data_IF_274989934985
#
_entry.id   IF_274989934985
#
_cell.length_a   1.000
_cell.length_b   1.000
_cell.length_c   1.000
_cell.angle_alpha   90.00
_cell.angle_beta   90.00
_cell.angle_gamma   90.00
#
_symmetry.space_group_name_H-M   'P 1'
#
loop_
_entity.id
_entity.type
_entity.pdbx_description
1 polymer ?
#
# COMPACT_ATOMS: atom_id res chain seq x y z
N UNK A 1 7.05 13.63 -5.55
CA UNK A 1 7.01 12.67 -4.99
C UNK A 1 8.74 12.17 -4.53
N UNK A 2 9.76 12.28 -5.37
CA UNK A 2 10.86 11.47 -4.91
C UNK A 2 11.31 12.47 -3.42
N UNK A 3 10.85 13.49 -3.45
CA UNK A 3 11.61 14.15 -2.34
C UNK A 3 10.47 14.04 -1.37
N UNK A 4 9.30 13.88 -1.25
CA UNK A 4 8.51 13.04 -0.45
C UNK A 4 8.90 11.90 0.67
N UNK A 5 9.27 10.94 -0.40
CA UNK A 5 9.63 9.87 0.03
C UNK A 5 10.86 9.69 0.66
N UNK A 6 12.08 10.19 0.08
CA UNK A 6 13.09 10.70 0.94
C UNK A 6 13.04 11.50 2.08
N UNK A 7 12.29 12.36 2.22
CA UNK A 7 11.43 13.01 3.47
C UNK A 7 11.48 12.17 4.94
N UNK A 8 10.52 11.40 4.33
CA UNK A 8 9.57 10.07 5.42
C UNK A 8 10.73 9.42 5.22
N UNK A 9 11.49 9.29 4.81
CA UNK A 9 12.61 7.73 5.01
C UNK A 9 13.60 8.39 6.15
N UNK A 10 14.10 9.78 5.78
CA UNK A 10 14.83 10.44 6.57
C UNK A 10 14.45 10.90 7.53
N UNK A 11 13.18 11.13 8.57
CA UNK A 11 12.60 11.50 9.51
C UNK A 11 12.75 9.70 10.10
N UNK A 12 12.28 8.66 9.62
CA UNK A 12 11.72 7.72 9.90
C UNK A 12 12.67 6.83 10.33
N UNK A 13 14.37 6.99 9.60
CA UNK A 13 15.08 6.11 9.58
C UNK A 13 16.61 7.29 11.52
N UNK A 14 15.99 8.46 11.32
CA UNK A 14 16.41 9.44 12.61
C UNK A 14 15.57 9.53 13.47
N UNK A 15 14.02 8.71 13.83
CA UNK A 15 13.18 9.01 14.80
C UNK A 15 13.18 7.63 15.22
N UNK A 16 13.67 5.99 14.51
CA UNK A 16 13.31 4.73 14.38
C UNK A 16 11.63 5.01 14.41
N UNK A 17 10.64 5.12 14.31
CA UNK A 17 9.51 5.25 14.57
C UNK A 17 8.64 5.15 13.11
N UNK A 18 7.57 4.86 13.06
CA UNK A 18 6.18 5.47 11.99
C UNK A 18 5.99 6.51 12.13
N UNK A 19 5.47 7.39 11.41
CA UNK A 19 5.22 8.34 11.41
C UNK A 19 3.04 8.07 11.57
N UNK A 20 3.00 7.31 11.06
CA UNK A 20 1.04 7.14 11.09
C UNK A 20 0.13 8.71 10.87
N UNK A 21 0.30 9.56 10.27
CA UNK A 21 -0.42 10.55 9.84
C UNK A 21 0.26 11.26 8.10
N UNK A 22 0.68 10.37 7.30
CA UNK A 22 1.18 11.11 6.11
C UNK A 22 -0.01 11.62 5.25
N UNK A 23 -0.12 12.80 5.04
CA UNK A 23 -1.02 12.70 4.27
C UNK A 23 -0.56 14.35 3.13
N UNK A 24 -1.38 14.51 1.86
CA UNK A 24 -0.95 16.00 1.29
C UNK A 24 -0.62 16.90 2.03
N UNK A 25 -1.37 17.25 2.99
CA UNK A 25 -1.28 18.28 3.74
C UNK A 25 0.09 18.19 4.67
N UNK A 26 0.48 17.03 5.00
CA UNK A 26 1.94 16.85 5.92
C UNK A 26 2.95 17.37 4.73
N UNK A 27 2.63 18.17 3.95
CA UNK A 27 3.86 18.39 3.01
C UNK A 27 3.82 19.86 2.57
N UNK A 28 5.37 20.70 2.45
CA UNK A 28 5.31 21.95 2.24
C UNK A 28 6.09 22.27 1.02
N UNK A 29 5.70 23.03 -0.16
CA UNK A 29 6.41 23.27 -1.58
C UNK A 29 7.40 24.03 -0.77
N UNK A 30 8.88 23.94 -1.19
CA UNK A 30 9.79 25.44 -0.91
C UNK A 30 10.48 25.85 -2.30
N UNK A 31 10.17 26.51 -2.50
CA UNK A 31 10.77 27.82 -3.55
C UNK A 31 11.97 28.20 -4.07
N UNK A 32 13.08 27.80 -4.36
CA UNK A 32 14.36 28.29 -4.00
C UNK A 32 15.33 26.84 -3.88
N UNK A 33 14.98 25.85 -3.67
CA UNK A 33 15.92 24.92 -3.44
C UNK A 33 15.51 24.12 -4.45
N UNK A 34 17.03 23.79 -5.18
CA UNK A 34 16.76 22.55 -6.19
C UNK A 34 16.25 21.14 -5.66
N UNK A 35 15.42 20.84 -6.87
CA UNK A 35 14.74 19.38 -6.34
C UNK A 35 15.34 18.10 -6.92
N UNK A 36 14.97 17.31 -6.09
CA UNK A 36 15.99 15.82 -6.25
C UNK A 36 15.70 15.38 -7.84
N UNK A 37 16.91 15.64 -8.29
CA UNK A 37 16.81 14.95 -9.87
C UNK A 37 16.67 16.11 -10.96
N UNK A 38 16.32 16.71 -10.91
CA UNK A 38 15.54 18.09 -11.64
C UNK A 38 16.76 18.78 -12.39
N UNK A 39 16.38 19.51 -13.51
CA UNK A 39 17.20 20.64 -13.80
C UNK A 39 17.88 21.94 -12.87
N UNK A 40 18.83 22.47 -12.32
CA UNK A 40 19.04 23.20 -11.52
C UNK A 40 18.08 24.27 -11.10
N UNK A 41 17.30 24.93 -12.31
CA UNK A 41 16.69 26.28 -12.22
C UNK A 41 15.08 26.04 -11.66
N UNK A 42 14.93 24.48 -11.48
CA UNK A 42 13.85 23.99 -11.61
C UNK A 42 13.70 23.51 -9.88
N UNK A 43 13.37 24.60 -9.15
CA UNK A 43 13.95 25.41 -7.95
C UNK A 43 12.84 25.00 -6.87
N UNK A 44 11.73 23.94 -6.94
CA UNK A 44 11.10 23.35 -6.35
C UNK A 44 10.62 22.10 -5.58
N UNK A 45 11.19 22.12 -4.49
CA UNK A 45 11.30 21.40 -3.31
C UNK A 45 10.11 20.96 -2.20
N UNK A 46 9.54 19.54 -2.35
CA UNK A 46 8.76 19.14 -1.11
C UNK A 46 9.88 18.98 -0.30
N UNK A 47 9.31 19.24 1.14
CA UNK A 47 9.27 19.09 2.82
C UNK A 47 8.63 18.94 3.18
N UNK A 48 8.56 17.66 4.23
CA UNK A 48 7.75 16.85 5.19
C UNK A 48 8.03 18.36 6.44
N UNK A 49 6.46 18.99 6.52
CA UNK A 49 5.87 19.13 7.64
C UNK A 49 5.41 19.27 9.22
N UNK A 50 4.96 18.10 8.88
CA UNK A 50 4.82 17.28 9.89
C UNK A 50 5.22 16.51 10.32
N UNK A 51 5.97 16.08 11.87
CA UNK A 51 6.79 15.21 12.24
C UNK A 51 6.10 13.92 12.65
N UNK A 52 5.17 13.63 12.51
CA UNK A 52 4.51 12.56 12.75
C UNK A 52 3.45 11.81 14.09
N UNK A 53 2.61 11.67 14.30
CA UNK A 53 2.08 11.19 15.29
C UNK A 53 1.24 9.59 16.31
N UNK A 54 2.66 9.08 15.77
CA UNK A 54 2.97 7.34 16.22
C UNK A 54 2.96 7.82 17.56
N UNK A 55 1.98 6.86 18.13
CA UNK A 55 2.04 6.69 20.61
C UNK A 55 2.49 5.62 20.16
N UNK A 56 3.68 5.21 20.84
CA UNK A 56 4.25 3.73 21.19
C UNK A 56 3.26 3.41 22.47
N UNK A 57 2.26 1.92 22.64
CA UNK A 57 1.41 1.46 22.76
C UNK A 57 2.92 0.56 23.93
N UNK A 58 2.35 1.36 25.37
CA UNK A 58 3.23 0.53 26.51
C UNK A 58 3.03 -0.62 26.70
N UNK A 59 3.91 -2.01 26.16
CA UNK A 59 2.94 -3.22 26.36
C UNK A 59 4.87 -3.49 27.74
N UNK A 60 4.48 -3.59 28.16
CA UNK A 60 5.09 -3.53 29.54
C UNK A 60 6.14 -4.40 30.13
N UNK A 61 6.11 -5.54 29.43
CA UNK A 61 6.44 -6.75 28.94
C UNK A 61 7.56 -7.28 27.81
N UNK A 62 7.42 -6.52 27.10
CA UNK A 62 8.38 -6.88 25.44
C UNK A 62 8.94 -6.02 25.36
N UNK A 63 10.46 -6.13 24.46
CA UNK A 63 11.40 -4.95 24.04
C UNK A 63 10.96 -4.58 22.81
N UNK A 64 9.83 -5.22 21.97
CA UNK A 64 9.43 -5.28 20.91
C UNK A 64 8.51 -3.46 21.01
N UNK A 65 8.40 -2.59 20.11
CA UNK A 65 7.84 -1.27 20.08
C UNK A 65 6.71 -1.40 19.48
N UNK A 66 5.08 -1.06 19.70
CA UNK A 66 4.22 -1.28 19.29
C UNK A 66 3.70 0.09 18.90
N UNK A 67 2.71 0.71 17.38
CA UNK A 67 2.71 2.10 17.27
C UNK A 67 1.17 2.17 16.96
N UNK A 68 0.76 2.88 17.54
CA UNK A 68 -0.74 3.40 17.49
C UNK A 68 -1.02 4.89 16.73
N UNK A 69 -2.09 5.04 15.93
CA UNK A 69 -2.27 6.34 15.96
C UNK A 69 -3.25 6.83 16.82
N UNK A 70 -3.29 7.91 16.77
CA UNK A 70 -4.25 8.52 18.36
C UNK A 70 -5.32 8.74 16.86
N UNK A 71 -5.32 9.41 15.91
CA UNK A 71 -6.55 9.08 15.61
C UNK A 71 -7.17 8.12 14.44
N UNK A 72 -7.18 6.79 15.01
CA UNK A 72 -7.56 5.71 14.55
C UNK A 72 -8.88 5.79 13.82
N UNK A 73 -9.70 6.61 14.49
CA UNK A 73 -10.97 7.01 14.34
C UNK A 73 -11.16 7.24 13.08
N UNK A 74 -10.52 8.06 12.50
CA UNK A 74 -10.75 8.99 11.35
C UNK A 74 -10.40 8.19 9.88
N UNK A 75 -11.47 8.01 9.20
CA UNK A 75 -11.33 7.75 7.81
C UNK A 75 -10.90 8.31 7.25
N UNK A 76 -9.83 7.82 6.49
CA UNK A 76 -8.70 8.77 5.49
C UNK A 76 -8.20 7.89 4.71
N UNK A 77 -8.15 8.59 3.50
CA UNK A 77 -8.12 7.53 1.89
C UNK A 77 -6.06 7.44 2.11
N UNK A 78 -5.22 7.81 3.05
CA UNK A 78 -3.71 7.85 3.42
C UNK A 78 -4.14 6.98 4.25
N UNK A 79 -4.78 6.20 4.82
CA UNK A 79 -4.67 5.05 5.56
C UNK A 79 -5.41 3.67 5.28
N UNK A 80 -4.76 2.26 5.45
CA UNK A 80 -5.61 1.46 4.69
C UNK A 80 -6.75 1.11 5.72
N UNK A 81 -7.70 0.71 5.44
CA UNK A 81 -9.28 0.63 6.04
C UNK A 81 -8.99 -0.26 7.31
N UNK A 82 -8.38 -1.46 6.78
CA UNK A 82 -8.42 -2.34 8.01
C UNK A 82 -7.10 -1.47 8.98
N UNK A 83 -6.21 -0.97 9.07
CA UNK A 83 -5.55 0.10 9.82
C UNK A 83 -6.33 0.94 10.92
N UNK A 84 -7.67 1.26 10.83
CA UNK A 84 -8.52 1.99 11.28
C UNK A 84 -9.52 1.63 12.13
N UNK A 85 -10.07 0.17 12.30
CA UNK A 85 -10.97 -0.03 12.76
C UNK A 85 -10.98 -1.65 13.96
N UNK A 86 -10.49 -1.36 15.35
CA UNK A 86 -9.85 -2.53 15.70
C UNK A 86 -11.13 -3.27 16.00
N UNK A 87 -11.31 -4.78 16.06
CA UNK A 87 -11.98 -5.44 15.88
C UNK A 87 -12.37 -5.56 17.73
N UNK A 88 -13.49 -5.81 17.80
CA UNK A 88 -14.07 -5.67 19.74
C UNK A 88 -15.10 -6.99 19.77
N UNK A 89 -14.66 -7.68 20.92
CA UNK A 89 -15.96 -8.45 21.39
C UNK A 89 -15.81 -9.03 22.46
N UNK A 90 -16.28 -9.80 22.58
CA UNK A 90 -16.40 -10.99 23.56
C UNK A 90 -15.76 -12.84 23.60
N UNK A 91 -15.15 -13.42 23.96
CA UNK A 91 -14.65 -14.37 23.93
C UNK A 91 -14.59 -15.42 24.77
N UNK A 92 -14.92 -17.24 24.68
CA UNK A 92 -14.54 -18.09 25.79
C UNK A 92 -12.85 -17.95 25.87
N UNK A 93 -12.05 -18.05 26.66
CA UNK A 93 -10.88 -18.85 26.42
C UNK A 93 -10.39 -19.42 27.28
N UNK A 94 -10.06 -20.38 27.01
CA UNK A 94 -9.43 -21.82 27.38
C UNK A 94 -7.59 -21.79 27.29
N UNK A 95 -7.21 -21.61 28.14
CA UNK A 95 -5.90 -21.60 28.57
C UNK A 95 -5.47 -23.46 28.41
N UNK A 96 -4.34 -23.66 27.52
CA UNK A 96 -3.89 -24.96 27.33
C UNK A 96 -2.53 -25.03 27.75
N UNK A 97 -1.58 -24.12 27.51
CA UNK A 97 -0.71 -24.34 27.98
C UNK A 97 0.13 -22.83 28.33
N UNK A 98 1.16 -22.67 29.44
CA UNK A 98 2.03 -21.97 30.09
C UNK A 98 3.63 -22.65 29.70
N UNK A 99 3.88 -21.60 28.80
CA UNK A 99 5.92 -21.58 28.44
C UNK A 99 6.29 -21.16 28.90
N UNK A 100 7.59 -20.54 29.87
CA UNK A 100 8.71 -20.07 30.26
C UNK A 100 9.42 -19.58 28.99
N UNK A 101 9.17 -18.21 29.14
CA UNK A 101 10.02 -16.93 28.05
C UNK A 101 11.65 -17.00 28.31
N UNK A 102 12.42 -15.73 27.84
CA UNK A 102 13.56 -15.99 28.68
C UNK A 102 13.67 -15.17 29.65
N UNK A 103 13.86 -15.69 30.80
CA UNK A 103 14.23 -15.30 32.29
C UNK A 103 12.76 -15.44 32.74
N UNK A 104 12.09 -14.29 33.52
CA UNK A 104 11.13 -14.11 34.03
C UNK A 104 9.78 -14.28 33.14
N UNK A 105 10.10 -14.00 32.06
CA UNK A 105 8.81 -14.13 30.86
C UNK A 105 7.86 -15.21 30.49
N UNK A 106 6.46 -15.10 30.56
CA UNK A 106 5.74 -15.94 30.40
C UNK A 106 4.76 -16.15 29.46
N UNK A 107 4.45 -17.31 28.61
CA UNK A 107 4.22 -17.61 27.32
C UNK A 107 2.55 -17.66 27.50
N UNK A 108 1.53 -17.71 27.07
CA UNK A 108 0.53 -18.43 27.17
C UNK A 108 -0.10 -18.94 25.91
N UNK A 109 -0.36 -19.87 25.40
CA UNK A 109 -0.81 -20.60 24.54
C UNK A 109 -2.03 -21.19 25.08
N UNK A 110 -3.10 -20.45 23.70
CA UNK A 110 -4.58 -21.22 24.23
C UNK A 110 -5.25 -20.82 23.48
N UNK A 111 -6.66 -21.03 23.53
CA UNK A 111 -8.23 -21.10 22.10
C UNK A 111 -8.82 -19.87 22.93
N UNK A 112 -8.86 -19.47 21.83
CA UNK A 112 -10.15 -18.25 21.76
C UNK A 112 -11.32 -18.54 20.68
N UNK A 113 -12.31 -18.97 21.51
CA UNK A 113 -13.80 -18.94 20.72
C UNK A 113 -14.76 -17.61 20.71
N UNK A 114 -15.52 -17.60 19.46
CA UNK A 114 -15.99 -15.96 20.09
C UNK A 114 -16.54 -16.01 18.37
N UNK A 115 -17.91 -15.53 18.67
CA UNK A 115 -19.11 -15.43 17.22
C UNK A 115 -18.28 -14.60 16.16
N UNK A 116 -17.66 -13.50 16.59
CA UNK A 116 -17.40 -12.19 16.11
C UNK A 116 -16.50 -11.98 14.74
N UNK A 117 -16.51 -11.96 13.39
CA UNK A 117 -16.17 -11.86 12.59
C UNK A 117 -14.38 -11.09 12.60
N UNK A 118 -13.39 -12.06 12.91
CA UNK A 118 -12.15 -11.83 13.17
C UNK A 118 -11.75 -11.67 11.81
N UNK A 119 -10.94 -10.58 11.50
CA UNK A 119 -9.93 -10.26 10.66
C UNK A 119 -8.63 -10.03 11.29
N UNK A 120 -8.19 -10.76 11.04
CA UNK A 120 -6.26 -10.36 11.89
C UNK A 120 -5.14 -10.74 10.70
N UNK A 121 -4.34 -9.49 10.93
CA UNK A 121 -3.23 -9.89 10.09
C UNK A 121 -2.09 -10.56 10.90
N UNK A 122 -1.17 -11.21 10.30
CA UNK A 122 -0.30 -12.21 10.83
C UNK A 122 0.73 -11.61 11.93
N UNK A 123 0.74 -10.24 11.81
CA UNK A 123 1.24 -9.43 13.05
C UNK A 123 0.38 -8.68 13.67
N UNK A 124 -0.97 -8.57 13.70
CA UNK A 124 -1.65 -7.98 14.70
C UNK A 124 -1.57 -8.48 16.03
N UNK A 125 -2.03 -8.07 17.04
CA UNK A 125 -1.98 -8.04 18.20
C UNK A 125 -3.69 -8.37 18.74
N UNK A 126 -3.76 -9.56 19.19
CA UNK A 126 -5.19 -9.28 20.14
C UNK A 126 -4.85 -8.89 21.93
N UNK A 127 -5.26 -8.00 22.10
CA UNK A 127 -5.35 -7.71 23.55
C UNK A 127 -7.04 -8.36 23.90
N UNK A 128 -6.36 -9.39 24.77
CA UNK A 128 -7.11 -10.10 25.73
C UNK A 128 -7.32 -10.26 26.86
N UNK A 129 -8.59 -9.60 27.57
CA UNK A 129 -8.91 -9.58 28.89
C UNK A 129 -9.45 -10.90 29.67
N UNK A 130 -8.86 -11.53 30.93
CA UNK A 130 -9.00 -12.75 30.91
C UNK A 130 -9.28 -12.70 32.54
N UNK A 131 -10.04 -12.66 33.51
CA UNK A 131 -10.74 -12.70 35.27
C UNK A 131 -10.03 -14.13 36.14
N UNK A 132 -8.88 -14.65 35.72
CA UNK A 132 -9.02 -16.31 36.44
C UNK A 132 -8.55 -15.51 38.10
N UNK A 133 -9.84 -16.58 38.40
CA UNK A 133 -10.23 -16.33 39.99
C UNK A 133 -10.39 -14.92 40.48
N UNK A 134 -10.82 -14.48 39.52
CA UNK A 134 -11.41 -12.57 40.25
C UNK A 134 -10.32 -11.34 40.12
N UNK A 135 -9.28 -11.85 39.57
CA UNK A 135 -8.15 -11.21 39.48
C UNK A 135 -7.88 -11.07 37.96
N UNK A 136 -7.75 -9.57 37.34
CA UNK A 136 -8.29 -9.14 36.44
C UNK A 136 -5.90 -9.53 35.73
N UNK A 137 -5.94 -9.75 34.16
CA UNK A 137 -4.88 -9.89 33.39
C UNK A 137 -4.88 -9.74 31.83
N UNK A 138 -4.49 -8.70 32.04
CA UNK A 138 -4.50 -8.60 30.14
C UNK A 138 -3.12 -8.70 29.31
N UNK A 139 -3.51 -9.69 28.28
CA UNK A 139 -3.15 -10.56 27.75
C UNK A 139 -3.04 -10.13 26.02
N UNK A 140 -2.10 -9.91 25.68
CA UNK A 140 -1.24 -9.25 24.15
C UNK A 140 -0.92 -11.01 23.77
N UNK A 141 -1.98 -11.31 22.54
CA UNK A 141 -1.28 -12.41 21.48
C UNK A 141 -1.29 -12.29 20.46
N UNK A 142 -0.63 -13.31 19.39
CA UNK A 142 -0.88 -13.45 18.41
C UNK A 142 -1.89 -14.42 17.87
N UNK A 143 -2.68 -14.42 16.72
CA UNK A 143 -3.99 -15.24 16.38
C UNK A 143 -3.61 -15.96 15.26
N UNK A 144 -3.63 -17.46 15.28
CA UNK A 144 -2.71 -18.31 14.22
C UNK A 144 -4.75 -18.67 13.78
N UNK A 145 -4.74 -18.36 12.02
CA UNK A 145 -5.89 -19.28 11.58
C UNK A 145 -4.92 -20.20 11.19
N UNK A 146 -5.32 -21.29 11.82
CA UNK A 146 -5.43 -22.63 11.36
C UNK A 146 -6.09 -23.32 10.63
N UNK A 147 -6.03 -24.02 9.44
CA UNK A 147 -7.49 -24.43 8.57
C UNK A 147 -8.06 -25.72 9.18
N UNK A 148 -7.87 -25.62 10.27
CA UNK A 148 -8.01 -27.67 11.23
C UNK A 148 -9.11 -26.89 11.87
N UNK A 149 -9.25 -25.50 12.49
CA UNK A 149 -9.87 -25.29 13.33
C UNK A 149 -11.75 -25.17 12.89
N UNK A 150 -12.77 -25.02 14.07
CA UNK A 150 -14.29 -25.23 13.60
C UNK A 150 -14.04 -23.49 13.57
N UNK A 151 -15.12 -22.96 13.03
CA UNK A 151 -15.30 -21.58 12.69
C UNK A 151 -15.79 -20.72 13.75
N UNK A 152 -14.89 -19.71 14.18
CA UNK A 152 -14.65 -19.19 15.25
C UNK A 152 -14.21 -19.64 16.15
N UNK A 153 -13.46 -20.40 16.50
CA UNK A 153 -12.40 -21.18 17.03
C UNK A 153 -11.15 -20.49 16.44
N UNK A 154 -10.04 -20.04 17.81
CA UNK A 154 -8.82 -19.46 16.98
C UNK A 154 -7.63 -20.19 18.22
N UNK A 155 -6.46 -20.22 17.29
CA UNK A 155 -5.70 -20.39 18.38
C UNK A 155 -4.78 -19.32 18.78
N UNK A 156 -3.93 -18.88 19.81
CA UNK A 156 -3.39 -17.34 20.19
C UNK A 156 -2.10 -18.09 21.02
N UNK A 157 -1.14 -17.44 21.02
CA UNK A 157 -0.26 -17.65 21.42
C UNK A 157 0.57 -16.56 22.03
N UNK A 158 0.44 -16.02 23.53
CA UNK A 158 0.82 -14.31 23.86
C UNK A 158 2.51 -14.16 23.52
N UNK A 159 2.85 -13.19 22.99
CA UNK A 159 4.12 -12.55 23.14
C UNK A 159 4.72 -13.09 24.34
N UNK A 160 6.29 -12.60 25.01
CA UNK A 160 6.79 -12.95 26.03
C UNK A 160 6.21 -11.75 26.88
N UNK A 161 5.21 -11.74 28.32
CA UNK A 161 5.26 -11.23 29.18
C UNK A 161 5.77 -11.58 30.38
N UNK A 162 6.34 -10.39 31.31
CA UNK A 162 6.62 -10.26 32.98
C UNK A 162 5.44 -10.84 33.53
N UNK A 163 5.00 -12.11 33.77
CA UNK A 163 3.79 -11.81 35.24
C UNK A 163 4.15 -11.82 36.41
N UNK A 164 3.41 -11.38 37.11
CA UNK A 164 3.57 -11.51 38.43
C UNK A 164 3.80 -13.14 39.13
N UNK A 165 4.38 -13.38 39.84
CA UNK A 165 4.25 -14.63 40.89
C UNK A 165 3.12 -15.45 40.74
N UNK A 166 2.18 -14.55 41.51
CA UNK A 166 0.91 -14.84 41.66
C UNK A 166 -0.35 -14.94 40.66
N UNK A 167 0.29 -13.84 39.03
CA UNK A 167 -0.73 -14.00 38.59
C UNK A 167 -0.49 -15.52 37.46
N UNK A 168 0.94 -16.13 37.70
CA UNK A 168 1.31 -17.15 36.90
C UNK A 168 0.61 -18.41 37.66
N UNK A 169 0.37 -18.21 39.18
CA UNK A 169 -0.21 -19.67 39.84
C UNK A 169 -1.78 -19.38 39.23
N UNK A 170 -1.86 -18.03 39.40
CA UNK A 170 -3.63 -18.38 38.61
C UNK A 170 -3.66 -18.69 37.14
N UNK A 171 -2.89 -18.07 36.02
CA UNK A 171 -3.18 -18.64 35.08
C UNK A 171 -2.95 -20.15 35.11
N UNK A 172 -1.81 -20.77 35.86
CA UNK A 172 -1.26 -22.51 36.05
C UNK A 172 -2.71 -23.07 36.09
N UNK A 173 -3.83 -22.39 37.51
CA UNK A 173 -4.98 -23.22 38.08
C UNK A 173 -5.72 -23.18 37.11
N UNK A 174 -6.13 -21.93 36.02
CA UNK A 174 -7.11 -22.16 35.04
C UNK A 174 -6.58 -22.76 34.15
N UNK A 175 -5.83 -23.28 33.61
CA UNK A 175 -5.45 -24.22 32.81
C UNK A 175 -6.48 -25.33 32.45
N UNK A 176 -6.62 -25.31 31.29
CA UNK A 176 -7.70 -26.62 30.74
C UNK A 176 -9.15 -25.79 31.07
N UNK A 177 -9.66 -25.10 31.87
CA UNK A 177 -10.88 -24.38 32.32
C UNK A 177 -11.15 -23.55 31.29
N UNK A 178 -12.41 -23.41 30.71
CA UNK A 178 -13.28 -22.55 29.98
C UNK A 178 -13.43 -21.21 30.69
N UNK A 179 -12.85 -20.09 30.27
CA UNK A 179 -12.96 -18.27 30.81
C UNK A 179 -13.68 -17.87 30.15
N UNK A 180 -14.96 -17.90 29.77
CA UNK A 180 -16.07 -17.66 29.07
C UNK A 180 -15.93 -15.67 29.78
N UNK A 181 -16.59 -14.83 28.36
CA UNK A 181 -16.54 -13.29 29.11
C UNK A 181 -15.73 -12.46 28.72
N UNK A 182 -14.93 -13.10 28.29
CA UNK A 182 -13.15 -12.03 28.28
C UNK A 182 -13.13 -11.50 27.07
N UNK A 183 -12.94 -10.11 27.48
CA UNK A 183 -12.97 -9.01 26.77
C UNK A 183 -11.84 -9.18 25.90
N UNK A 184 -11.81 -8.89 24.37
CA UNK A 184 -10.17 -9.00 23.79
C UNK A 184 -10.92 -7.80 22.48
N UNK A 185 -10.01 -7.20 22.02
CA UNK A 185 -9.70 -5.80 21.30
C UNK A 185 -8.71 -6.67 19.68
N UNK A 186 -8.61 -6.73 19.05
CA UNK A 186 -7.47 -6.53 17.55
C UNK A 186 -6.80 -5.12 17.42
N UNK A 187 -5.71 -4.92 18.29
CA UNK A 187 -4.93 -3.77 17.61
C UNK A 187 -4.22 -4.60 16.51
N UNK A 188 -4.23 -3.76 15.45
CA UNK A 188 -3.34 -3.45 14.22
C UNK A 188 -2.11 -3.68 14.55
N UNK A 189 -1.12 -3.61 13.44
CA UNK A 189 0.39 -3.54 13.96
C UNK A 189 0.19 -2.56 13.06
N UNK A 190 0.14 -1.68 13.18
CA UNK A 190 0.66 -0.37 12.69
C UNK A 190 2.19 0.17 12.64
N UNK A 191 2.86 -0.08 11.72
CA UNK A 191 4.63 0.21 11.35
C UNK A 191 4.38 1.11 9.97
N UNK A 192 5.97 1.47 9.49
CA UNK A 192 6.03 2.02 8.45
C UNK A 192 5.64 1.61 7.07
N UNK A 193 5.16 0.64 7.07
CA UNK A 193 4.50 0.75 5.74
C UNK A 193 3.25 1.01 5.72
N UNK A 194 2.41 1.36 6.57
CA UNK A 194 1.33 2.04 6.73
C UNK A 194 1.75 3.38 5.79
N UNK A 195 2.95 4.39 6.39
CA UNK A 195 3.60 5.47 5.63
C UNK A 195 3.89 5.20 4.11
N UNK A 196 4.27 4.05 4.17
CA UNK A 196 4.32 3.83 2.20
C UNK A 196 3.02 3.55 1.92
N UNK A 197 2.20 2.76 2.56
CA UNK A 197 0.74 3.07 1.65
C UNK A 197 -0.06 4.40 1.17
N UNK A 198 0.47 5.26 2.23
CA UNK A 198 0.40 7.04 2.06
C UNK A 198 1.03 7.61 1.51
N UNK A 199 2.02 7.39 0.98
CA UNK A 199 3.33 8.04 -0.37
C UNK A 199 2.17 7.40 -1.39
N UNK A 200 1.85 5.79 -1.34
CA UNK A 200 1.52 5.46 -2.60
C UNK A 200 -0.02 6.27 -2.67
N UNK A 201 -0.35 6.69 -1.82
CA UNK A 201 -1.99 7.05 -2.60
C UNK A 201 -1.41 8.68 -2.77
N UNK A 202 -0.28 9.30 -2.06
CA UNK A 202 0.12 10.57 -2.76
C UNK A 202 0.41 10.51 -4.02
N UNK A 203 0.91 9.41 -4.22
CA UNK A 203 1.56 9.17 -6.33
C UNK A 203 0.20 8.94 -6.99
N UNK A 204 -0.29 8.31 -6.56
CA UNK A 204 -1.86 7.99 -6.78
C UNK A 204 -2.32 9.80 -7.07
N UNK A 205 -2.29 10.33 -6.33
CA UNK A 205 -2.40 11.97 -6.14
C UNK A 205 -2.15 12.56 -7.36
N UNK A 206 -0.77 12.54 -7.47
CA UNK A 206 -0.12 13.29 -8.14
C UNK A 206 -0.04 12.71 -9.63
N UNK A 207 -0.51 11.71 -10.07
CA UNK A 207 0.05 11.16 -11.51
C UNK A 207 -1.26 10.81 -12.11
N UNK A 208 -2.18 10.51 -11.28
CA UNK A 208 -3.57 9.56 -11.70
C UNK A 208 -4.87 10.40 -11.53
N UNK A 209 -4.31 11.97 -10.92
CA UNK A 209 -5.84 12.07 -10.98
C UNK A 209 -6.07 13.99 -11.35
N UNK A 210 -6.94 14.32 -11.55
CA UNK A 210 -7.38 15.47 -12.62
C UNK A 210 -9.06 15.87 -12.14
N UNK A 211 -9.33 17.22 -12.80
CA UNK A 211 -10.87 17.63 -13.23
C UNK A 211 -12.04 16.72 -13.30
N UNK A 212 -11.05 15.71 -13.49
CA UNK A 212 -12.63 14.82 -14.30
C UNK A 212 -12.57 13.35 -13.19
N UNK A 213 -11.50 13.20 -12.58
CA UNK A 213 -11.03 11.69 -12.40
C UNK A 213 -10.33 12.23 -10.97
N UNK A 214 -11.50 11.77 -10.52
CA UNK A 214 -11.05 12.23 -8.51
C UNK A 214 -9.81 11.10 -8.02
N UNK A 215 -9.69 11.49 -6.57
CA UNK A 215 -8.93 10.49 -5.70
C UNK A 215 -9.40 8.83 -5.54
N UNK A 216 -10.48 9.11 -5.23
CA UNK A 216 -11.22 7.73 -5.05
C UNK A 216 -11.15 6.59 -5.96
N UNK A 217 -11.89 7.36 -7.47
CA UNK A 217 -12.00 6.59 -8.46
C UNK A 217 -10.34 6.03 -9.19
N UNK A 218 -9.60 7.01 -8.95
CA UNK A 218 -7.86 6.49 -8.83
C UNK A 218 -7.50 5.55 -8.48
N UNK A 219 -7.80 5.87 -7.02
CA UNK A 219 -7.83 4.88 -6.01
C UNK A 219 -8.09 3.35 -6.62
N UNK A 220 -9.79 3.31 -6.25
CA UNK A 220 -10.40 2.08 -6.81
C UNK A 220 -9.65 1.46 -8.19
N UNK A 221 -9.64 2.18 -9.53
CA UNK A 221 -8.85 1.41 -10.17
C UNK A 221 -7.13 0.80 -10.17
N UNK A 222 -6.39 1.92 -9.09
CA UNK A 222 -5.07 1.26 -9.06
C UNK A 222 -5.04 0.18 -8.59
N UNK A 223 -5.98 -0.29 -7.40
CA UNK A 223 -6.12 -1.44 -6.47
C UNK A 223 -6.50 -2.70 -7.34
N UNK A 224 -7.85 -2.02 -8.09
CA UNK A 224 -8.30 -2.86 -9.14
C UNK A 224 -7.35 -3.42 -9.94
N UNK A 225 -6.67 -2.70 -10.44
CA UNK A 225 -5.27 -3.20 -11.51
C UNK A 225 -4.53 -3.73 -10.62
N UNK A 226 -3.86 -3.91 -9.57
CA UNK A 226 -3.15 -4.35 -8.53
C UNK A 226 -3.67 -5.46 -7.94
N UNK A 227 -4.92 -5.64 -7.63
CA UNK A 227 -5.44 -7.18 -7.46
C UNK A 227 -4.95 -8.39 -8.80
N UNK A 228 -5.30 -7.48 -9.94
CA UNK A 228 -5.12 -8.33 -11.65
C UNK A 228 -3.99 -9.04 -11.78
N UNK A 229 -2.74 -7.68 -11.38
CA UNK A 229 -1.63 -8.44 -11.53
C UNK A 229 -1.07 -9.22 -10.68
N UNK A 230 -1.61 -9.48 -9.35
CA UNK A 230 -1.64 -10.46 -8.28
C UNK A 230 -2.17 -11.77 -8.58
N UNK A 231 -3.70 -11.58 -9.10
CA UNK A 231 -4.49 -13.38 -9.48
C UNK A 231 -3.03 -13.53 -10.59
N UNK A 232 -2.80 -12.62 -11.24
CA UNK A 232 -1.64 -13.11 -12.69
C UNK A 232 -0.39 -13.41 -12.51
N UNK A 233 -0.21 -13.80 -11.08
CA UNK A 233 1.53 -13.65 -10.95
C UNK A 233 2.44 -14.62 -11.49
N UNK A 234 3.23 -13.99 -12.23
CA UNK A 234 3.89 -15.56 -12.43
C UNK A 234 5.87 -14.83 -12.68
N UNK A 235 6.48 -15.53 -11.84
CA UNK A 235 7.96 -15.04 -11.25
C UNK A 235 8.43 -15.14 -11.94
N UNK A 236 8.50 -15.78 -13.44
CA UNK A 236 9.40 -14.90 -14.68
C UNK A 236 8.90 -14.20 -15.58
N UNK A 237 8.04 -12.94 -15.52
CA UNK A 237 7.76 -11.84 -16.33
C UNK A 237 7.85 -10.78 -14.85
N UNK A 238 8.11 -9.43 -15.00
CA UNK A 238 8.37 -8.71 -14.55
C UNK A 238 6.70 -8.12 -14.37
N UNK A 239 6.70 -7.07 -13.32
CA UNK A 239 5.37 -6.05 -13.18
C UNK A 239 4.90 -5.54 -13.92
N UNK A 240 5.80 -4.55 -14.62
CA UNK A 240 5.59 -4.03 -15.76
C UNK A 240 5.49 -4.73 -16.66
N UNK A 241 5.96 -5.73 -17.26
CA UNK A 241 5.48 -6.15 -18.48
C UNK A 241 4.11 -7.17 -17.82
N UNK A 242 4.18 -7.88 -16.96
CA UNK A 242 2.19 -7.59 -16.52
C UNK A 242 1.03 -6.93 -16.11
N UNK A 243 1.60 -5.44 -16.14
CA UNK A 243 0.56 -4.50 -16.44
C UNK A 243 0.61 -4.60 -17.88
N UNK A 244 1.82 -4.05 -18.57
CA UNK A 244 2.00 -4.15 -20.21
C UNK A 244 0.80 -5.13 -21.11
N UNK A 245 1.20 -6.51 -20.71
CA UNK A 245 0.05 -7.29 -21.11
C UNK A 245 -1.21 -7.32 -20.47
N UNK A 246 -1.77 -6.64 -19.57
CA UNK A 246 -3.40 -6.33 -19.22
C UNK A 246 -3.69 -5.16 -19.95
N UNK A 247 -3.45 -4.09 -20.07
CA UNK A 247 -3.25 -3.02 -21.10
C UNK A 247 -3.66 -3.27 -22.32
N UNK A 248 -3.09 -4.13 -22.78
CA UNK A 248 -3.00 -4.55 -24.22
C UNK A 248 -4.10 -5.56 -24.63
N UNK A 249 -4.76 -6.12 -23.57
CA UNK A 249 -5.87 -6.73 -23.90
C UNK A 249 -7.27 -6.32 -23.63
N UNK A 250 -7.22 -5.27 -22.70
CA UNK A 250 -8.42 -4.33 -22.29
C UNK A 250 -8.12 -2.84 -22.11
N UNK A 251 -8.77 -2.34 -22.82
CA UNK A 251 -8.59 -0.88 -23.09
C UNK A 251 -9.02 0.20 -22.15
N UNK A 252 -9.65 -0.05 -21.27
CA UNK A 252 -10.01 0.71 -20.22
C UNK A 252 -9.20 1.09 -19.32
N UNK A 253 -8.69 0.47 -19.52
CA UNK A 253 -6.94 0.63 -18.68
C UNK A 253 -6.45 1.63 -19.11
N UNK A 254 -6.48 2.31 -20.17
CA UNK A 254 -5.93 3.53 -20.73
C UNK A 254 -6.56 4.32 -20.74
N UNK A 255 -8.23 4.50 -20.87
CA UNK A 255 -8.98 5.46 -20.11
C UNK A 255 -9.01 5.86 -18.89
N UNK A 256 -8.76 4.79 -17.60
CA UNK A 256 -8.41 4.97 -16.60
C UNK A 256 -7.48 5.60 -15.92
N UNK A 257 -6.55 4.62 -16.23
CA UNK A 257 -4.68 4.83 -15.58
C UNK A 257 -3.81 5.21 -16.71
N UNK A 258 -4.25 5.55 -18.12
CA UNK A 258 -3.17 6.13 -18.69
C UNK A 258 -2.22 7.60 -18.25
N UNK A 259 -1.05 7.98 -19.09
CA UNK A 259 -0.39 9.17 -18.35
C UNK A 259 -0.85 10.40 -18.71
N UNK A 260 -2.42 10.42 -19.78
CA UNK A 260 -3.04 11.60 -19.99
C UNK A 260 -3.10 12.88 -19.28
N UNK A 261 -3.69 12.56 -17.97
CA UNK A 261 -3.92 12.85 -16.76
C UNK A 261 -2.60 13.99 -16.27
N UNK A 262 -1.30 13.41 -16.43
CA UNK A 262 -0.15 14.09 -15.99
C UNK A 262 -0.01 15.88 -16.54
N UNK A 263 -1.23 16.16 -17.43
CA UNK A 263 -1.05 17.61 -17.81
C UNK A 263 -2.47 18.15 -17.49
N UNK A 264 -2.39 19.49 -17.48
CA UNK A 264 -4.02 20.08 -17.50
C UNK A 264 -4.57 20.13 -18.93
N UNK A 265 -4.00 19.90 -19.86
CA UNK A 265 -4.27 19.91 -21.22
C UNK A 265 -5.24 18.76 -21.61
N UNK A 266 -6.20 18.70 -22.19
CA UNK A 266 -7.19 17.73 -22.92
C UNK A 266 -6.84 17.31 -24.00
N UNK A 267 -6.31 15.96 -23.66
CA UNK A 267 -5.68 14.90 -24.56
C UNK A 267 -6.24 13.30 -24.51
N UNK A 268 -6.51 13.14 -25.39
CA UNK A 268 -6.92 11.38 -25.38
C UNK A 268 -5.68 10.63 -25.06
N UNK A 269 -6.12 9.31 -24.33
CA UNK A 269 -4.88 8.21 -23.84
C UNK A 269 -3.71 8.24 -24.83
N UNK A 270 -4.21 7.54 -25.81
CA UNK A 270 -3.43 7.40 -26.69
C UNK A 270 -2.08 8.12 -27.38
N UNK A 271 -2.76 9.83 -27.51
CA UNK A 271 -2.30 10.95 -27.64
C UNK A 271 -1.05 10.91 -26.62
N UNK A 272 -1.49 10.54 -25.37
CA UNK A 272 -0.25 10.94 -24.59
C UNK A 272 1.00 9.44 -23.96
N UNK A 273 0.62 9.00 -25.03
CA UNK A 273 1.56 7.75 -24.97
C UNK A 273 2.53 7.48 -26.31
N UNK A 274 2.41 8.96 -27.08
CA UNK A 274 3.45 9.68 -28.25
C UNK A 274 4.45 10.49 -27.23
N UNK A 275 3.82 11.12 -26.39
CA UNK A 275 5.00 11.81 -25.68
C UNK A 275 5.53 10.99 -24.54
N UNK A 276 5.27 9.98 -23.97
CA UNK A 276 5.32 9.21 -22.82
C UNK A 276 5.49 8.02 -23.18
N UNK A 277 6.90 7.11 -23.25
CA UNK A 277 7.10 5.82 -23.66
C UNK A 277 5.96 4.66 -22.63
N UNK A 278 5.10 3.60 -23.57
CA UNK A 278 4.40 3.25 -22.47
C UNK A 278 5.22 2.06 -21.54
N UNK A 279 6.73 1.62 -22.03
CA UNK A 279 7.11 0.91 -21.05
C UNK A 279 7.49 1.50 -19.43
N UNK A 280 8.02 3.37 -19.54
CA UNK A 280 8.54 3.98 -18.57
C UNK A 280 6.82 4.43 -17.81
N UNK A 281 5.48 4.63 -18.28
CA UNK A 281 4.58 4.05 -17.62
C UNK A 281 3.86 3.07 -17.30
N UNK A 282 4.35 1.82 -17.56
CA UNK A 282 4.35 0.98 -16.82
C UNK A 282 5.20 0.57 -15.42
N UNK A 283 6.64 1.08 -16.06
CA UNK A 283 7.36 0.78 -14.60
C UNK A 283 6.99 1.72 -13.27
N UNK A 284 6.12 3.12 -14.29
CA UNK A 284 5.53 4.03 -13.11
C UNK A 284 4.33 3.48 -12.41
N UNK A 285 3.51 2.76 -12.79
CA UNK A 285 2.22 1.74 -12.41
C UNK A 285 2.91 0.66 -11.48
N UNK A 286 3.39 0.12 -11.99
CA UNK A 286 4.19 -0.88 -10.52
C UNK A 286 4.95 -0.56 -9.68
N UNK A 287 5.78 0.98 -10.19
CA UNK A 287 6.49 1.51 -8.84
C UNK A 287 5.29 2.14 -7.90
N UNK A 288 3.96 2.51 -7.79
CA UNK A 288 2.69 3.09 -7.34
C UNK A 288 1.92 1.64 -6.38
N UNK A 289 2.32 0.49 -7.39
CA UNK A 289 1.63 -0.53 -6.66
C UNK A 289 2.51 -1.76 -5.95
N UNK A 290 3.88 -1.08 -5.40
CA UNK A 290 4.20 -2.42 -4.73
C UNK A 290 4.22 -1.06 -3.63
N UNK A 291 4.01 0.04 -3.49
CA UNK A 291 3.63 0.64 -2.54
C UNK A 291 2.66 0.67 -1.50
N UNK A 292 1.74 -0.35 -1.90
CA UNK A 292 0.50 -0.87 -1.25
C UNK A 292 1.02 -2.50 -0.69
N UNK A 293 1.43 -2.36 0.77
CA UNK A 293 1.22 -3.29 1.68
C UNK A 293 0.51 -4.31 1.04
N UNK A 294 0.99 -5.73 1.19
CA UNK A 294 -0.16 -6.91 1.30
C UNK A 294 -1.11 -6.96 0.40
N UNK A 295 -1.48 -6.69 -0.96
CA UNK A 295 -2.00 -6.61 -2.38
C UNK A 295 -1.66 -7.82 -2.52
N UNK A 296 -0.59 -8.30 -2.60
CA UNK A 296 0.14 -9.21 -3.66
C UNK A 296 1.44 -9.82 -3.42
N UNK A 297 2.33 -10.73 -4.04
CA UNK A 297 3.34 -10.70 -3.84
C UNK A 297 4.61 -9.85 -4.30
N UNK A 298 4.36 -8.97 -5.29
CA UNK A 298 4.65 -7.84 -5.84
C UNK A 298 5.33 -6.81 -5.03
N UNK A 299 4.01 -6.44 -3.86
CA UNK A 299 4.08 -5.50 -2.93
C UNK A 299 5.65 -5.81 -2.19
N UNK A 300 6.13 -4.56 -1.41
CA UNK A 300 7.28 -4.10 -1.22
C UNK A 300 7.07 -5.05 0.27
N UNK A 301 5.79 -4.39 0.95
CA UNK A 301 5.66 -5.47 2.60
C UNK A 301 4.61 -6.33 2.32
N UNK A 302 4.63 -7.42 3.11
CA UNK A 302 3.48 -8.49 3.05
C UNK A 302 2.58 -7.99 3.21
N UNK A 303 2.39 -6.97 4.94
CA UNK A 303 1.61 -6.59 5.55
C UNK A 303 1.85 -5.03 6.39
N UNK A 304 1.04 -4.40 6.91
CA UNK A 304 0.96 -3.19 7.73
C UNK A 304 1.93 -3.20 8.87
N UNK A 305 2.63 -4.22 9.17
CA UNK A 305 3.12 -4.55 10.59
C UNK A 305 4.85 -4.79 9.72
N UNK A 306 4.76 -5.29 8.69
CA UNK A 306 6.18 -6.14 7.95
C UNK A 306 7.48 -4.63 7.83
N UNK A 307 7.84 -4.72 9.13
CA UNK A 307 8.99 -3.82 8.98
C UNK A 307 10.09 -4.33 10.04
N UNK A 308 11.45 -4.46 9.33
CA UNK A 308 12.50 -4.87 10.65
C UNK A 308 12.75 -3.95 11.62
N UNK A 309 13.01 -4.73 12.63
CA UNK A 309 13.06 -3.71 14.22
C UNK A 309 14.81 -3.46 14.57
N UNK A 310 14.53 -2.19 14.49
CA UNK A 310 15.92 -1.30 14.12
C UNK A 310 16.44 -1.07 12.63
N UNK A 311 15.28 -1.24 11.76
CA UNK A 311 15.48 -1.21 10.19
C UNK A 311 14.20 -0.33 9.63
N UNK A 312 13.35 0.16 10.05
CA UNK A 312 12.18 0.48 9.73
C UNK A 312 11.98 1.82 8.83
N UNK A 313 13.01 2.63 8.60
CA UNK A 313 13.13 3.31 7.09
C UNK A 313 13.48 2.11 5.96
N UNK A 314 14.26 1.42 5.99
CA UNK A 314 14.38 0.28 5.12
C UNK A 314 13.25 0.31 3.74
N UNK A 315 11.61 -0.12 4.80
CA UNK A 315 10.52 -0.18 4.32
C UNK A 315 10.76 1.08 2.34
N UNK A 316 11.61 2.03 2.93
CA UNK A 316 11.48 3.06 1.56
C UNK A 316 12.46 2.96 0.44
N UNK A 317 13.38 2.04 1.02
CA UNK A 317 14.85 1.60 0.06
C UNK A 317 14.16 1.39 -1.19
N UNK A 318 13.97 0.59 -1.97
CA UNK A 318 12.74 0.28 -2.76
C UNK A 318 12.55 1.03 -3.70
N UNK A 319 11.38 1.57 -2.95
CA UNK A 319 10.42 3.07 -3.73
C UNK A 319 11.15 3.83 -3.96
N UNK A 320 12.12 4.27 -3.21
CA UNK A 320 13.73 5.05 -3.57
C UNK A 320 14.36 4.83 -4.98
N UNK A 321 14.74 3.97 -4.90
CA UNK A 321 15.42 3.08 -5.88
C UNK A 321 14.69 3.66 -7.55
N UNK A 322 13.41 3.26 -7.03
CA UNK A 322 12.41 2.79 -8.15
C UNK A 322 12.31 4.19 -8.99
N UNK A 323 12.03 5.37 -8.13
CA UNK A 323 11.58 6.39 -8.15
C UNK A 323 13.00 7.42 -8.84
N UNK A 324 14.42 6.65 -8.40
CA UNK A 324 15.43 7.59 -8.89
C UNK A 324 15.52 6.84 -10.39
N UNK A 325 15.13 5.87 -10.53
CA UNK A 325 15.61 4.96 -11.78
C UNK A 325 14.63 5.78 -12.67
N UNK A 326 13.15 5.75 -12.53
CA UNK A 326 12.18 6.36 -13.34
C UNK A 326 12.42 8.04 -13.59
N UNK A 327 12.89 8.84 -12.29
CA UNK A 327 13.52 10.13 -12.84
C UNK A 327 14.22 10.07 -13.83
N UNK A 328 15.45 9.11 -13.63
CA UNK A 328 16.30 8.84 -14.45
C UNK A 328 16.09 8.95 -16.12
N UNK A 329 15.19 7.62 -16.38
CA UNK A 329 14.53 8.07 -17.75
C UNK A 329 13.90 9.19 -18.39
N UNK A 330 12.77 9.86 -17.55
CA UNK A 330 12.50 10.90 -17.45
C UNK A 330 13.14 11.90 -17.96
N UNK A 331 14.32 12.20 -17.26
CA UNK A 331 14.91 13.36 -18.05
C UNK A 331 15.23 13.59 -19.20
N UNK A 332 15.43 12.54 -20.18
CA UNK A 332 15.93 12.60 -21.61
C UNK A 332 14.53 13.33 -22.54
N UNK A 333 13.33 13.40 -21.72
CA UNK A 333 12.13 14.06 -22.22
C UNK A 333 12.57 15.54 -21.85
N UNK A 334 12.63 15.98 -20.63
CA UNK A 334 12.78 17.15 -20.95
C UNK A 334 13.53 18.44 -21.87
N UNK A 335 14.30 17.81 -22.56
CA UNK A 335 14.86 18.62 -23.20
C UNK A 335 14.54 18.28 -24.53
N UNK A 336 13.77 17.43 -25.31
CA UNK A 336 12.98 17.10 -26.99
C UNK A 336 12.05 18.04 -26.88
N UNK A 337 11.78 19.12 -28.06
CA UNK A 337 10.66 19.68 -28.22
C UNK A 337 9.66 18.58 -28.48
N UNK A 338 8.71 18.86 -27.51
CA UNK A 338 7.59 17.94 -27.45
C UNK A 338 6.48 18.18 -28.58
N UNK A 339 6.58 19.25 -29.38
CA UNK A 339 5.51 19.91 -30.24
C UNK A 339 6.28 18.97 -31.33
N UNK A 340 7.19 18.94 -32.17
CA UNK A 340 8.09 18.36 -32.96
C UNK A 340 7.33 16.95 -32.89
N UNK A 341 8.03 16.31 -31.97
CA UNK A 341 7.55 14.75 -31.56
C UNK A 341 6.12 14.60 -31.48
N UNK A 342 5.16 15.26 -31.05
CA UNK A 342 3.75 15.21 -32.06
C UNK A 342 3.89 15.64 -32.89
N UNK A 343 4.13 16.06 -33.67
CA UNK A 343 4.00 16.05 -35.31
C UNK A 343 4.24 15.42 -36.24
N UNK A 344 5.46 14.78 -35.92
CA UNK A 344 5.98 13.44 -36.42
C UNK A 344 5.01 12.28 -35.91
N UNK A 345 4.51 12.11 -34.76
CA UNK A 345 3.98 10.82 -34.08
C UNK A 345 2.63 11.19 -34.82
N UNK A 346 1.84 12.19 -35.29
CA UNK A 346 0.68 12.71 -36.05
C UNK A 346 0.71 12.42 -37.03
N UNK A 347 1.77 12.60 -37.77
CA UNK A 347 2.09 12.39 -39.39
C UNK A 347 2.17 10.55 -39.56
N UNK A 348 3.10 9.59 -38.44
CA UNK A 348 3.10 8.20 -38.88
C UNK A 348 1.63 7.36 -38.77
N UNK A 349 0.85 8.15 -37.63
CA UNK A 349 -0.40 7.70 -37.29
C UNK A 349 -1.34 7.57 -38.87
N UNK A 350 -1.41 8.86 -39.27
CA UNK A 350 -1.70 9.17 -40.29
C UNK A 350 -1.27 8.55 -41.28
N UNK A 351 -0.13 7.87 -42.03
CA UNK A 351 0.36 7.00 -42.91
C UNK A 351 -0.08 5.53 -41.88
N UNK A 352 -0.33 5.18 -40.78
CA UNK A 352 -0.13 3.32 -40.22
C UNK A 352 -1.93 3.52 -40.84
N UNK A 353 -2.65 4.25 -40.54
CA UNK A 353 -3.95 5.09 -40.56
C UNK A 353 -4.54 4.75 -42.14
N UNK A 354 -4.17 5.57 -42.96
CA UNK A 354 -4.20 5.11 -44.48
C UNK A 354 -3.59 3.73 -45.34
N UNK A 355 -2.49 3.27 -44.54
CA UNK A 355 -2.23 1.99 -44.86
C UNK A 355 -2.94 0.91 -44.62
N UNK A 356 -4.22 1.26 -44.03
CA UNK A 356 -4.95 0.06 -43.53
C UNK A 356 -6.41 -0.12 -43.85
N UNK A 357 -6.32 1.77 -44.74
CA UNK A 357 -7.91 1.57 -45.65
C UNK A 357 -7.87 1.69 -47.45
N UNK A 358 -6.80 1.43 -48.11
CA UNK A 358 -6.71 1.26 -49.66
C UNK A 358 -6.82 -0.27 -49.86
N UNK A 359 -7.91 -0.92 -49.46
CA UNK A 359 -8.02 -2.34 -50.65
C UNK A 359 -9.36 -2.07 -50.86
N UNK A 360 -9.16 -2.03 -52.27
CA UNK A 360 -10.32 -1.67 -53.78
C UNK A 360 -11.97 -1.39 -53.63
N UNK A 361 -12.12 0.16 -54.09
CA UNK A 361 -12.98 0.33 -54.66
C UNK A 361 -12.67 0.91 -56.11
N UNK A 362 -13.06 0.14 -56.85
CA UNK A 362 -11.97 0.59 -58.30
C UNK A 362 -13.31 1.76 -58.66
N UNK A 363 -13.68 2.71 -59.24
CA UNK A 363 -14.14 3.46 -59.71
C UNK A 363 -15.20 2.88 -61.16
N UNK A 364 -16.52 2.66 -60.79
CA UNK A 364 -17.78 2.21 -61.65
C UNK A 364 -17.77 2.85 -63.07
N UNK A 365 -17.17 2.47 -64.39
CA UNK A 365 -17.87 3.15 -65.30
C UNK A 365 -18.42 4.04 -66.16
N UNK A 366 -18.74 5.35 -65.92
CA UNK A 366 -19.36 6.32 -66.56
C UNK A 366 -20.48 6.34 -67.54
N UNK A 367 -21.44 6.35 -67.44
CA UNK A 367 -22.82 6.33 -68.02
C UNK A 367 -22.72 7.42 -69.74
N UNK A 368 -22.66 6.95 -70.85
CA UNK A 368 -22.62 7.91 -72.00
C UNK A 368 -23.91 8.15 -71.72
N UNK A 369 -23.59 9.75 -72.27
CA UNK A 369 -24.96 10.65 -72.76
C UNK A 369 -25.39 10.26 -73.97
N UNK A 370 -26.54 10.24 -73.96
CA UNK A 370 -27.45 10.16 -74.87
C UNK A 370 -27.53 11.54 -76.00
N UNK A 371 -27.49 11.89 -76.96
CA UNK A 371 -27.25 12.74 -78.07
C UNK A 371 -28.68 12.41 -78.47
N UNK A 372 -29.01 13.84 -78.78
CA UNK A 372 -30.41 14.35 -78.84
C UNK A 372 -31.58 13.84 -80.25
#
# INVERSE_FOLDING_TARGET
>A
LADAVAAVRAVTESAQRPLLNISADSFQVRISEPARGLPHLWSAKVTLADPGDAIALPIQASDAQYYVSPSAAQLTVYRPVHAGRPTRGTASIRIRDLLSGTGDETIVDGTLVTEEKIQASPNDLAWIRISPGGGRVDLHARLESQSAMAGGEWRFRTIPQRLSGDVRKLLQAAKGVPLPGSAFEIVPLLSTPVDLYALGVLAVRILLTDAKNSLPVAMDEILSLARQVATEHDPSVTLDGRIGAIFGRDHRWLTSLGPHRLCSLTMEPQEAFDLIPSSLWWETLALIIRMFPGIGPDSECSDLGDASFGGVHLVFDRAMSDLEHVLRKTRSLIVIDWNYNREIHAVIRQYQAGLGGSSGAAPSPAAQPKKP
#
